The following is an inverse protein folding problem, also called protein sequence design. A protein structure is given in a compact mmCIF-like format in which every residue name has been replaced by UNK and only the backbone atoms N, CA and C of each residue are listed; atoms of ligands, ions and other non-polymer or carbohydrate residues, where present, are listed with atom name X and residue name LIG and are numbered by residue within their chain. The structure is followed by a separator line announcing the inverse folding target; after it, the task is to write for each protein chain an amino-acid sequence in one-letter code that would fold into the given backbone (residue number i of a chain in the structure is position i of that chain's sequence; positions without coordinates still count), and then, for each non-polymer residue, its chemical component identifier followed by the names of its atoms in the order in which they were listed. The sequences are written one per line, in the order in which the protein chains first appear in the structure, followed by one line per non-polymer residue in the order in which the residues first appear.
data_IF_628418576608
#
_entry.id   IF_628418576608
#
_cell.length_a   1.000
_cell.length_b   1.000
_cell.length_c   1.000
_cell.angle_alpha   90.00
_cell.angle_beta   90.00
_cell.angle_gamma   90.00
#
_symmetry.space_group_name_H-M   'P 1'
#
loop_
_entity.id
_entity.type
_entity.pdbx_description
1 polymer ?
#
# COMPACT_ATOMS: atom_id res chain seq x y z
N UNK A 1 -3.41 21.43 8.03
CA UNK A 1 -2.56 20.15 7.16
C UNK A 1 -1.40 20.05 7.86
N UNK A 2 -1.08 18.44 7.87
CA UNK A 2 0.31 18.12 7.96
C UNK A 2 1.34 18.17 7.17
N UNK A 3 2.09 18.69 8.06
CA UNK A 3 3.87 19.30 7.58
C UNK A 3 4.82 18.20 7.33
N UNK A 4 4.85 16.95 8.16
CA UNK A 4 5.43 15.51 8.36
C UNK A 4 4.38 14.30 8.88
N UNK A 5 5.07 13.48 7.97
CA UNK A 5 4.44 11.78 8.41
C UNK A 5 5.38 11.13 8.78
N UNK A 6 5.46 10.52 10.12
CA UNK A 6 6.56 9.38 10.58
C UNK A 6 5.72 8.33 10.41
N UNK A 7 6.43 7.16 9.81
CA UNK A 7 5.58 5.77 9.94
C UNK A 7 6.80 5.52 10.81
N UNK A 8 5.97 4.43 12.04
CA UNK A 8 7.16 3.62 13.19
C UNK A 8 6.70 2.41 12.50
N UNK A 9 7.89 1.52 13.27
CA UNK A 9 8.44 0.04 12.92
C UNK A 9 7.02 -0.72 13.77
N UNK A 10 5.81 -0.06 14.49
CA UNK A 10 5.17 -1.22 15.16
C UNK A 10 3.95 -0.55 14.07
N UNK A 11 3.77 -0.27 12.92
CA UNK A 11 3.02 0.14 11.63
C UNK A 11 1.80 0.98 12.49
N UNK A 12 2.57 2.14 13.07
CA UNK A 12 1.47 3.10 13.29
C UNK A 12 1.90 4.08 12.42
N UNK A 13 1.09 5.04 12.37
CA UNK A 13 1.81 6.71 11.36
C UNK A 13 1.29 7.55 12.48
N UNK A 14 2.45 8.78 12.54
CA UNK A 14 1.81 9.80 13.04
C UNK A 14 1.92 11.36 12.03
N UNK A 15 0.77 11.77 12.42
CA UNK A 15 0.48 12.54 11.09
C UNK A 15 0.58 14.18 11.92
N UNK A 16 1.59 14.99 11.74
CA UNK A 16 2.42 16.11 12.63
C UNK A 16 1.66 17.36 11.84
N UNK A 17 0.70 17.90 12.59
CA UNK A 17 0.71 19.48 12.34
C UNK A 17 1.06 20.55 13.26
N UNK A 18 1.15 21.87 12.80
CA UNK A 18 1.61 23.13 13.50
C UNK A 18 0.45 23.48 13.89
N UNK A 19 0.94 24.20 14.98
CA UNK A 19 -0.65 24.62 15.69
C UNK A 19 0.31 25.73 16.26
N UNK A 20 -0.52 26.87 17.19
CA UNK A 20 0.34 28.08 17.60
C UNK A 20 1.17 27.57 18.86
N UNK A 21 1.10 27.12 19.24
CA UNK A 21 1.76 26.52 20.31
C UNK A 21 2.74 25.55 20.37
N UNK A 22 3.11 25.15 18.92
CA UNK A 22 4.05 23.98 18.71
C UNK A 22 3.34 22.92 17.75
N UNK A 23 4.23 21.77 17.85
CA UNK A 23 3.48 21.09 16.81
C UNK A 23 2.74 19.45 17.88
N UNK A 24 1.77 19.44 17.39
CA UNK A 24 0.88 17.82 17.89
C UNK A 24 1.02 16.68 17.13
N UNK A 25 1.05 15.56 17.40
CA UNK A 25 1.05 14.51 16.72
C UNK A 25 -0.61 13.83 16.52
N UNK A 26 -1.14 13.34 15.66
CA UNK A 26 -2.43 12.37 15.64
C UNK A 26 -2.06 11.34 14.66
N UNK A 27 -1.73 10.16 15.91
CA UNK A 27 -1.76 8.62 15.09
C UNK A 27 -2.95 7.93 15.01
N UNK A 28 -2.41 7.28 13.90
CA UNK A 28 -3.23 6.40 13.16
C UNK A 28 -2.38 5.04 13.25
N UNK A 29 -3.43 4.24 14.02
CA UNK A 29 -3.65 2.50 13.67
C UNK A 29 -4.21 1.53 12.74
N UNK A 30 -4.54 1.89 11.87
CA UNK A 30 -5.49 1.70 10.84
C UNK A 30 -4.90 1.44 9.33
N UNK A 31 -3.83 2.15 9.28
CA UNK A 31 -2.97 2.74 8.01
C UNK A 31 -2.18 1.31 7.69
N UNK A 32 -2.30 0.33 6.50
CA UNK A 32 -2.02 -0.33 6.03
C UNK A 32 -1.37 0.19 4.68
N UNK A 33 -0.25 0.11 4.66
CA UNK A 33 0.78 0.68 3.68
C UNK A 33 0.11 -0.30 2.18
N UNK A 34 -0.05 -0.16 1.09
CA UNK A 34 -0.64 -1.23 -0.05
C UNK A 34 0.43 -0.42 -1.15
N UNK A 35 1.06 -1.83 -1.91
CA UNK A 35 1.93 -2.05 -3.28
C UNK A 35 0.76 -2.77 -4.11
N UNK A 36 1.52 -2.92 -4.86
CA UNK A 36 0.86 -3.48 -6.58
C UNK A 36 1.86 -4.06 -7.17
N UNK A 37 1.71 -5.69 -7.60
CA UNK A 37 2.14 -6.29 -8.54
C UNK A 37 1.67 -7.07 -9.62
N UNK A 38 2.24 -6.60 -10.92
CA UNK A 38 1.70 -6.88 -12.44
C UNK A 38 2.54 -7.55 -12.96
N UNK A 39 2.30 -7.88 -14.17
CA UNK A 39 3.65 -8.16 -15.29
C UNK A 39 4.79 -7.00 -15.26
N UNK A 40 6.01 -6.71 -15.39
CA UNK A 40 6.39 -5.67 -16.49
C UNK A 40 6.46 -5.23 -17.81
N UNK A 41 6.29 -6.78 -18.38
CA UNK A 41 5.67 -6.42 -19.62
C UNK A 41 3.85 -6.09 -19.89
N UNK A 42 3.68 -5.25 -20.42
CA UNK A 42 2.02 -5.38 -20.21
C UNK A 42 1.25 -6.51 -21.69
N UNK A 43 2.28 -6.56 -22.44
CA UNK A 43 1.22 -7.72 -23.59
C UNK A 43 1.64 -8.97 -23.03
N UNK A 44 2.39 -8.97 -21.67
CA UNK A 44 1.85 -10.72 -20.85
C UNK A 44 1.00 -10.71 -20.04
N UNK A 45 0.32 -11.56 -20.28
CA UNK A 45 -0.98 -11.92 -19.20
C UNK A 45 -0.20 -13.06 -17.98
N UNK A 46 -0.38 -12.77 -16.82
CA UNK A 46 0.22 -13.50 -15.81
C UNK A 46 -1.12 -14.14 -15.46
N UNK A 47 -1.48 -15.49 -14.70
CA UNK A 47 -1.89 -15.93 -13.78
C UNK A 47 -1.21 -15.50 -12.46
N UNK A 48 -1.67 -14.42 -11.68
CA UNK A 48 -1.81 -13.74 -10.37
C UNK A 48 -2.64 -15.07 -9.42
N UNK A 49 -3.01 -15.74 -9.47
CA UNK A 49 -3.72 -17.02 -8.23
C UNK A 49 -2.62 -17.34 -7.71
N UNK A 50 -1.25 -18.37 -8.24
CA UNK A 50 -0.57 -18.44 -7.14
C UNK A 50 0.02 -17.74 -6.44
N UNK A 51 -0.17 -16.49 -7.03
CA UNK A 51 0.77 -15.86 -5.97
C UNK A 51 0.23 -15.13 -5.42
N UNK A 52 -1.44 -14.84 -5.43
CA UNK A 52 -2.64 -14.17 -4.53
C UNK A 52 -2.41 -15.38 -3.17
N UNK A 53 -2.02 -16.36 -3.69
CA UNK A 53 -2.36 -17.79 -2.53
C UNK A 53 -0.99 -17.84 -1.88
N UNK A 54 0.15 -17.07 -2.23
CA UNK A 54 1.02 -17.01 -1.77
C UNK A 54 1.60 -15.67 -0.32
N UNK A 55 0.96 -14.85 -1.09
CA UNK A 55 0.83 -13.53 0.07
C UNK A 55 -0.28 -13.54 0.73
N UNK A 56 -1.73 -14.33 0.75
CA UNK A 56 -2.43 -14.41 1.56
C UNK A 56 -1.83 -15.57 2.94
N UNK A 57 -1.05 -15.75 2.87
CA UNK A 57 -0.34 -17.24 4.01
C UNK A 57 0.97 -16.28 4.41
N UNK A 58 1.61 -15.06 4.21
CA UNK A 58 2.56 -14.14 4.67
C UNK A 58 2.40 -13.46 6.11
N UNK A 59 2.70 -13.49 6.83
CA UNK A 59 2.74 -12.96 8.10
C UNK A 59 2.83 -11.63 8.31
N UNK A 60 3.66 -10.70 7.40
CA UNK A 60 3.24 -9.30 7.04
C UNK A 60 2.22 -8.78 6.31
N UNK A 61 1.58 -9.65 5.87
CA UNK A 61 0.43 -9.41 4.45
C UNK A 61 -0.86 -9.59 5.23
N UNK A 62 -1.37 -7.88 5.09
CA UNK A 62 -3.07 -7.80 5.72
C UNK A 62 -4.01 -8.47 5.04
N UNK A 63 -3.88 -7.78 3.56
CA UNK A 63 -4.89 -7.98 3.10
C UNK A 63 -4.53 -8.26 1.33
N UNK A 64 -5.42 -8.90 0.46
CA UNK A 64 -4.72 -8.90 -1.08
C UNK A 64 -6.64 -9.07 -1.56
N UNK A 65 -5.87 -8.21 -2.94
CA UNK A 65 -7.10 -8.10 -4.15
C UNK A 65 -6.73 -8.20 -5.38
N UNK A 66 -7.16 -8.51 -5.98
CA UNK A 66 -6.72 -8.42 -7.58
C UNK A 66 -7.85 -6.95 -8.02
N UNK A 67 -6.95 -6.40 -8.45
CA UNK A 67 -7.43 -4.98 -9.23
C UNK A 67 -7.21 -4.28 -10.65
N UNK A 68 -8.15 -3.63 -10.94
CA UNK A 68 -7.48 -2.96 -12.13
C UNK A 68 -7.07 -1.60 -12.00
N UNK A 69 -5.65 -1.74 -12.31
CA UNK A 69 -4.43 -0.70 -12.39
C UNK A 69 -3.90 0.01 -13.39
N UNK A 70 -4.10 1.58 -13.43
CA UNK A 70 -3.71 2.05 -14.75
C UNK A 70 -2.12 2.48 -14.07
N UNK A 71 -0.87 1.67 -14.72
CA UNK A 71 0.46 1.62 -14.03
C UNK A 71 1.35 3.56 -14.87
N UNK A 72 0.38 3.82 -15.80
CA UNK A 72 0.59 5.01 -16.04
C UNK A 72 -0.40 5.74 -16.89
N UNK A 73 0.07 7.11 -17.17
CA UNK A 73 -1.21 8.07 -17.59
C UNK A 73 -1.55 7.15 -19.22
N UNK A 74 -0.45 6.84 -20.06
CA UNK A 74 -0.99 6.31 -21.20
C UNK A 74 -1.56 4.72 -21.51
N UNK A 75 -1.18 4.16 -20.39
CA UNK A 75 -1.14 2.99 -20.73
C UNK A 75 -3.12 2.60 -20.42
N UNK A 76 -3.67 1.68 -20.45
CA UNK A 76 -4.69 1.36 -19.92
C UNK A 76 -4.74 0.60 -18.52
N UNK A 77 -6.11 0.20 -18.20
CA UNK A 77 -6.28 -0.61 -16.94
C UNK A 77 -5.49 -2.34 -17.25
N UNK A 78 -4.77 -2.49 -16.20
CA UNK A 78 -3.90 -3.53 -16.18
C UNK A 78 -4.20 -4.89 -14.95
N UNK A 79 -4.75 -6.06 -15.16
CA UNK A 79 -5.10 -6.80 -13.82
C UNK A 79 -4.32 -6.69 -13.15
N UNK A 80 -3.83 -6.09 -11.85
CA UNK A 80 -3.03 -6.36 -10.93
C UNK A 80 -3.34 -6.62 -9.38
N UNK A 81 -2.47 -7.70 -8.25
CA UNK A 81 -2.50 -7.37 -7.20
C UNK A 81 -2.44 -6.76 -6.34
N UNK A 82 -3.28 -5.75 -5.19
CA UNK A 82 -2.87 -5.30 -4.35
C UNK A 82 -2.58 -5.91 -3.19
N UNK A 83 -1.58 -5.25 -2.68
CA UNK A 83 -1.03 -6.55 -1.32
C UNK A 83 -1.00 -5.19 0.10
N UNK A 84 -2.09 -5.47 0.75
CA UNK A 84 -1.53 -4.39 2.30
C UNK A 84 -1.44 -4.85 3.02
N UNK A 85 -0.15 -4.82 3.51
CA UNK A 85 1.26 -5.01 4.87
C UNK A 85 0.94 -4.12 5.80
N UNK A 86 1.23 -5.03 6.87
CA UNK A 86 1.12 -4.75 8.08
C UNK A 86 1.75 -3.02 8.43
N UNK A 87 3.34 -3.40 7.92
CA UNK A 87 4.11 -1.68 8.31
C UNK A 87 5.54 -1.96 7.22
N UNK A 88 5.70 0.02 7.02
CA UNK A 88 6.96 -0.31 5.90
C UNK A 88 8.12 -0.96 6.09
#
# INVERSE_FOLDING_TARGET
MPFTIDFLDDGRVLEWEATNDGATATEHDDYTPRFYVASRDPDTDIDLTQLHSLYERHPDVVATEIVSRRPGFRRDGESALAVDVDHV
#
